data_IF_247474040471
#
_entry.id   IF_247474040471
#
_cell.length_a   1.000
_cell.length_b   1.000
_cell.length_c   1.000
_cell.angle_alpha   90.00
_cell.angle_beta   90.00
_cell.angle_gamma   90.00
#
_symmetry.space_group_name_H-M   'P 1'
#
loop_
_entity.id
_entity.type
_entity.pdbx_description
1 polymer ?
#
# COMPACT_ATOMS: atom_id res chain seq x y z
N UNK A 1 27.11 64.00 -34.47
CA UNK A 1 26.69 62.75 -35.57
C UNK A 1 25.59 62.94 -34.65
N UNK A 2 24.42 62.37 -34.81
CA UNK A 2 22.88 62.50 -34.03
C UNK A 2 22.11 61.07 -34.24
N UNK A 3 22.08 60.33 -33.49
CA UNK A 3 20.92 59.50 -33.53
C UNK A 3 21.71 57.83 -33.47
N UNK A 4 21.59 56.81 -32.60
CA UNK A 4 20.30 55.70 -32.74
C UNK A 4 20.12 55.18 -31.63
N UNK A 5 18.44 54.78 -31.63
CA UNK A 5 17.87 54.59 -30.88
C UNK A 5 17.81 52.92 -30.45
N UNK A 6 19.12 52.46 -30.34
CA UNK A 6 19.45 51.02 -30.27
C UNK A 6 19.48 50.53 -29.22
N UNK A 7 18.98 51.33 -28.27
CA UNK A 7 18.84 50.93 -26.38
C UNK A 7 17.20 50.59 -26.91
N UNK A 8 16.36 50.67 -27.52
CA UNK A 8 14.94 50.33 -27.20
C UNK A 8 14.62 48.85 -27.63
N UNK A 9 15.40 48.30 -28.66
CA UNK A 9 15.28 47.04 -29.18
C UNK A 9 15.79 46.21 -27.74
N UNK A 10 17.00 46.44 -27.58
CA UNK A 10 17.66 45.43 -26.36
C UNK A 10 16.69 45.11 -25.23
N UNK A 11 15.97 46.65 -24.85
CA UNK A 11 15.02 46.26 -23.45
C UNK A 11 13.95 45.32 -23.96
N UNK A 12 13.47 45.10 -24.99
CA UNK A 12 12.35 44.81 -25.86
C UNK A 12 12.46 42.92 -25.64
N UNK A 13 13.84 42.66 -26.23
CA UNK A 13 14.20 41.12 -26.66
C UNK A 13 14.67 41.01 -25.09
N UNK A 14 14.79 41.59 -23.84
CA UNK A 14 15.28 40.87 -22.67
C UNK A 14 14.03 40.58 -22.08
N UNK A 15 12.73 41.76 -22.02
CA UNK A 15 11.18 40.89 -21.41
C UNK A 15 10.20 39.90 -22.38
N UNK A 16 10.81 39.31 -23.63
CA UNK A 16 10.22 38.29 -24.12
C UNK A 16 10.86 37.09 -23.65
N UNK A 17 11.96 37.08 -23.05
CA UNK A 17 12.65 36.12 -22.62
C UNK A 17 12.54 35.72 -21.11
N UNK A 18 11.88 36.27 -20.49
CA UNK A 18 11.44 36.44 -19.16
C UNK A 18 9.94 35.98 -18.84
N UNK A 19 9.12 35.88 -19.57
CA UNK A 19 7.44 34.78 -19.62
C UNK A 19 7.65 33.48 -20.05
N UNK A 20 8.82 32.77 -19.78
CA UNK A 20 9.10 31.54 -19.54
C UNK A 20 9.12 30.57 -18.00
N UNK A 21 8.48 31.37 -17.17
CA UNK A 21 8.05 30.47 -15.87
C UNK A 21 6.54 30.34 -15.75
N UNK A 22 6.43 29.26 -16.05
CA UNK A 22 5.27 28.19 -16.47
C UNK A 22 5.18 27.48 -14.96
N UNK A 23 4.71 27.91 -14.16
CA UNK A 23 4.64 26.69 -12.49
C UNK A 23 4.48 25.74 -13.13
N UNK A 24 5.04 24.31 -12.27
CA UNK A 24 5.46 23.37 -13.00
C UNK A 24 4.06 22.71 -12.19
N UNK A 25 3.04 22.01 -12.92
CA UNK A 25 2.00 21.84 -12.63
C UNK A 25 1.87 20.77 -10.95
N UNK A 26 1.65 20.98 -10.10
CA UNK A 26 1.20 20.75 -8.45
C UNK A 26 1.52 19.42 -8.69
N UNK A 27 2.87 18.80 -7.81
CA UNK A 27 2.94 17.54 -7.41
C UNK A 27 2.05 16.87 -6.97
N UNK A 28 1.19 15.67 -7.33
CA UNK A 28 0.25 14.79 -6.84
C UNK A 28 0.58 14.52 -5.29
N UNK A 29 0.02 14.65 -3.92
CA UNK A 29 1.04 14.93 -2.82
C UNK A 29 0.82 12.94 -2.33
N UNK A 30 1.82 12.95 -1.80
CA UNK A 30 2.22 11.51 -1.58
C UNK A 30 1.35 10.60 -0.78
N UNK A 31 1.10 9.19 -1.67
CA UNK A 31 0.06 8.10 -0.96
C UNK A 31 1.15 7.67 0.14
N UNK A 32 0.35 7.89 1.53
CA UNK A 32 0.48 7.02 2.57
C UNK A 32 0.31 6.12 2.88
N UNK A 33 1.14 5.56 2.43
CA UNK A 33 0.83 3.75 2.76
C UNK A 33 0.94 3.54 4.28
N UNK A 34 -0.21 3.49 5.06
CA UNK A 34 0.23 2.61 5.96
C UNK A 34 0.36 1.34 6.22
N UNK A 35 1.60 0.93 6.36
CA UNK A 35 2.02 -0.54 6.40
C UNK A 35 1.69 -1.10 7.80
N UNK A 36 0.62 -1.89 8.25
CA UNK A 36 0.00 -2.30 8.96
C UNK A 36 0.39 -3.63 8.70
N UNK A 37 -0.27 -4.44 10.30
CA UNK A 37 -0.43 -5.71 10.02
C UNK A 37 -1.44 -6.24 9.75
N UNK A 38 -1.93 -7.61 8.66
CA UNK A 38 -2.97 -7.99 8.52
C UNK A 38 -4.19 -8.04 8.80
N UNK A 39 -5.33 -7.90 8.84
CA UNK A 39 -6.47 -7.96 9.82
C UNK A 39 -6.46 -9.61 9.98
N UNK A 40 -7.23 -9.90 11.05
CA UNK A 40 -7.87 -11.18 11.21
C UNK A 40 -9.27 -11.95 10.69
N UNK A 41 -9.04 -12.92 9.70
CA UNK A 41 -9.78 -13.57 9.16
C UNK A 41 -10.63 -14.16 10.00
N UNK A 42 -11.63 -14.68 9.97
CA UNK A 42 -12.58 -15.85 10.25
C UNK A 42 -11.64 -17.19 9.75
N UNK A 43 -10.83 -17.89 10.83
CA UNK A 43 -11.02 -19.89 10.57
C UNK A 43 -12.16 -20.35 9.99
N UNK A 44 -12.28 -20.42 8.64
CA UNK A 44 -13.86 -21.69 8.33
C UNK A 44 -13.48 -23.23 8.97
N UNK A 45 -14.33 -23.40 9.90
CA UNK A 45 -14.45 -25.11 10.08
C UNK A 45 -15.21 -25.72 9.17
N UNK A 46 -14.65 -26.43 9.36
CA UNK A 46 -14.96 -27.56 7.92
C UNK A 46 -16.44 -28.38 8.54
N UNK A 47 -17.40 -28.38 8.13
CA UNK A 47 -18.58 -28.90 8.23
C UNK A 47 -18.12 -30.53 8.40
N UNK A 48 -19.15 -31.24 9.25
CA UNK A 48 -18.97 -32.56 9.26
C UNK A 48 -20.71 -33.01 9.30
N UNK A 49 -20.94 -34.31 8.83
CA UNK A 49 -21.95 -35.43 8.88
C UNK A 49 -21.22 -36.63 8.30
N UNK A 50 -20.96 -37.34 9.50
CA UNK A 50 -20.34 -39.02 9.04
C UNK A 50 -21.32 -39.66 8.75
N UNK A 51 -21.59 -40.34 7.67
CA UNK A 51 -22.08 -41.94 7.69
C UNK A 51 -21.74 -42.99 8.45
N UNK A 52 -20.24 -43.35 8.01
CA UNK A 52 -19.20 -43.83 8.72
C UNK A 52 -18.21 -43.71 9.79
N UNK A 53 -17.34 -44.63 10.29
CA UNK A 53 -16.33 -44.52 10.55
C UNK A 53 -15.24 -44.17 10.28
N UNK A 54 -15.00 -44.59 8.58
CA UNK A 54 -14.35 -44.15 7.58
C UNK A 54 -14.68 -42.54 6.94
N UNK A 55 -15.55 -41.88 7.16
CA UNK A 55 -16.13 -40.58 6.58
C UNK A 55 -15.68 -39.55 7.99
N UNK A 56 -16.05 -40.28 9.37
CA UNK A 56 -15.33 -39.30 10.73
C UNK A 56 -14.09 -39.69 10.79
N UNK A 57 -13.20 -40.42 10.13
CA UNK A 57 -11.66 -40.53 10.05
C UNK A 57 -11.15 -39.68 9.34
N UNK A 58 -12.46 -39.18 8.27
CA UNK A 58 -11.58 -37.95 7.06
C UNK A 58 -12.27 -36.79 7.60
N UNK A 59 -13.22 -36.52 8.16
CA UNK A 59 -13.29 -35.52 8.65
C UNK A 59 -12.57 -34.91 9.62
N UNK A 60 -11.89 -35.76 10.43
CA UNK A 60 -11.40 -35.67 11.48
C UNK A 60 -9.67 -35.21 10.76
N UNK A 61 -9.48 -35.52 10.21
CA UNK A 61 -8.16 -35.11 9.08
C UNK A 61 -8.10 -33.51 8.75
N UNK A 62 -9.38 -33.57 8.21
CA UNK A 62 -9.79 -32.33 7.37
C UNK A 62 -10.22 -30.96 8.68
N UNK A 63 -10.46 -30.98 9.58
CA UNK A 63 -10.59 -30.43 10.93
C UNK A 63 -9.33 -30.21 11.43
N UNK A 64 -8.21 -30.90 11.55
CA UNK A 64 -6.72 -31.06 11.83
C UNK A 64 -5.76 -30.14 11.01
N UNK A 65 -6.16 -30.02 9.69
CA UNK A 65 -5.56 -29.53 8.63
C UNK A 65 -6.29 -27.85 8.65
N UNK A 66 -7.66 -27.86 9.09
CA UNK A 66 -8.24 -26.42 8.85
C UNK A 66 -7.65 -26.18 10.23
N UNK A 67 -7.28 -26.48 11.62
CA UNK A 67 -6.69 -25.88 12.54
C UNK A 67 -5.22 -25.50 12.46
N UNK A 68 -4.55 -26.57 12.19
CA UNK A 68 -3.38 -26.24 11.75
C UNK A 68 -2.79 -24.47 11.35
N UNK A 69 -4.03 -24.74 9.73
CA UNK A 69 -3.91 -23.18 8.52
C UNK A 69 -4.16 -22.26 9.51
N UNK A 70 -4.88 -22.72 10.14
CA UNK A 70 -5.99 -21.42 10.92
C UNK A 70 -4.72 -21.21 12.76
N UNK A 71 -4.11 -21.95 13.02
CA UNK A 71 -3.26 -21.31 14.01
C UNK A 71 -1.83 -20.82 13.17
N UNK A 72 -1.49 -21.09 12.28
CA UNK A 72 -0.31 -20.71 11.46
C UNK A 72 -0.88 -18.94 11.25
N UNK A 73 -2.27 -18.80 10.86
CA UNK A 73 -2.95 -17.47 10.28
C UNK A 73 -2.37 -16.60 11.45
N UNK A 74 -3.18 -16.87 12.53
CA UNK A 74 -3.37 -16.18 14.04
C UNK A 74 -1.75 -15.96 14.22
N UNK A 75 -0.88 -16.96 14.34
CA UNK A 75 0.40 -16.86 14.80
C UNK A 75 1.14 -16.21 14.05
N UNK A 76 1.08 -16.09 12.24
CA UNK A 76 1.91 -14.75 11.43
C UNK A 76 1.22 -13.30 12.07
N UNK A 77 -0.24 -13.09 12.15
CA UNK A 77 -0.74 -11.85 12.48
C UNK A 77 0.20 -11.50 13.78
N UNK A 78 -0.28 -12.30 15.26
CA UNK A 78 -0.12 -11.87 16.06
C UNK A 78 1.63 -11.55 16.24
N UNK A 79 2.79 -12.35 15.72
CA UNK A 79 3.96 -11.97 15.09
C UNK A 79 4.20 -10.59 14.73
N UNK A 80 3.39 -10.19 13.87
CA UNK A 80 3.11 -8.85 13.33
C UNK A 80 3.14 -7.84 14.35
N UNK A 81 1.80 -7.96 15.07
CA UNK A 81 1.11 -7.10 15.84
C UNK A 81 2.51 -6.85 16.94
N UNK A 82 2.99 -8.28 17.45
CA UNK A 82 4.18 -8.04 18.56
C UNK A 82 5.26 -7.53 17.83
N UNK A 83 6.45 -7.38 16.68
CA UNK A 83 7.22 -6.89 16.65
C UNK A 83 6.68 -5.35 16.17
N UNK A 84 5.43 -4.99 15.89
CA UNK A 84 5.13 -3.68 15.63
C UNK A 84 4.64 -2.50 17.24
N UNK A 85 4.40 -3.71 18.46
CA UNK A 85 4.46 -2.74 19.80
C UNK A 85 5.31 -2.71 20.25
N UNK A 86 6.88 -3.83 19.99
CA UNK A 86 8.34 -3.45 20.44
C UNK A 86 8.47 -2.23 20.10
N UNK A 87 7.98 -1.42 18.76
CA UNK A 87 8.77 -0.54 18.06
C UNK A 87 7.76 0.83 18.59
N UNK A 88 6.95 0.58 19.33
CA UNK A 88 6.26 1.94 19.81
C UNK A 88 6.45 1.68 21.00
#
# INVERSE_FOLDING_TARGET
MKMQNFAAGMALICLMLCAGCTDAPPVSPPVIVYSGCPKVSLCPMPGSDPQTNGDLSADIRQLERALENCALQVETIKQCQDDLNVKT
#
